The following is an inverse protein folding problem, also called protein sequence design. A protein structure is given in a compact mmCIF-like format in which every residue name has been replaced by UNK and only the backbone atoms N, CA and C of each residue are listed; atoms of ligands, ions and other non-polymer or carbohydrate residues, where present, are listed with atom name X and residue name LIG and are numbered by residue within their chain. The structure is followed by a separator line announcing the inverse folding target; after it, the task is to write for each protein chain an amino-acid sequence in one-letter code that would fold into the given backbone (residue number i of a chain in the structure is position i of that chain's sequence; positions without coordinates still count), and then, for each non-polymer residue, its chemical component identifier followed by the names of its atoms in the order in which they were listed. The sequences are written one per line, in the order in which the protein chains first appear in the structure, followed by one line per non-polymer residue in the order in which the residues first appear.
data_IF_350708051697
#
_entry.id   IF_350708051697
#
_cell.length_a   1.000
_cell.length_b   1.000
_cell.length_c   1.000
_cell.angle_alpha   90.00
_cell.angle_beta   90.00
_cell.angle_gamma   90.00
#
_symmetry.space_group_name_H-M   'P 1'
#
loop_
_entity.id
_entity.type
_entity.pdbx_description
1 polymer ?
#
# COMPACT_ATOMS: atom_id res chain seq x y z
N UNK A 1 28.68 25.20 -24.08
CA UNK A 1 29.63 23.47 -24.09
C UNK A 1 28.61 22.87 -25.26
N UNK A 2 29.56 22.49 -26.48
CA UNK A 2 29.37 21.71 -27.62
C UNK A 2 29.23 20.21 -26.74
N UNK A 3 27.64 19.76 -26.37
CA UNK A 3 27.80 17.87 -26.54
C UNK A 3 28.39 17.43 -27.80
N UNK A 4 29.44 16.99 -27.78
CA UNK A 4 29.40 15.80 -29.05
C UNK A 4 28.65 14.65 -28.94
N UNK A 5 27.24 14.63 -29.73
CA UNK A 5 26.30 13.53 -30.26
C UNK A 5 27.36 12.77 -30.44
N UNK A 6 26.60 11.55 -29.89
CA UNK A 6 27.18 10.01 -30.99
C UNK A 6 26.67 10.11 -32.36
N UNK A 7 27.61 9.96 -33.42
CA UNK A 7 27.31 10.02 -34.88
C UNK A 7 26.61 9.67 -35.22
N UNK A 8 25.76 7.99 -34.63
CA UNK A 8 24.45 7.29 -34.98
C UNK A 8 23.92 6.77 -34.01
N UNK A 9 22.55 6.94 -34.28
CA UNK A 9 20.94 6.43 -33.15
C UNK A 9 21.34 4.82 -33.31
N UNK A 10 21.79 4.25 -32.39
CA UNK A 10 20.92 3.50 -31.73
C UNK A 10 19.35 3.22 -31.19
N UNK A 11 18.86 2.28 -31.60
CA UNK A 11 17.46 2.24 -31.17
C UNK A 11 17.83 1.17 -29.82
N UNK A 12 17.22 1.59 -28.69
CA UNK A 12 16.50 0.65 -27.36
C UNK A 12 15.86 -0.33 -28.24
N UNK A 13 15.95 -1.56 -26.94
CA UNK A 13 15.69 -2.60 -27.10
C UNK A 13 14.21 -2.63 -26.16
N UNK A 14 12.75 -3.35 -26.55
CA UNK A 14 12.16 -3.02 -25.44
C UNK A 14 11.61 -3.62 -24.18
N UNK A 15 11.19 -2.67 -22.79
CA UNK A 15 12.13 -2.72 -21.52
C UNK A 15 13.32 -2.74 -21.36
N UNK A 16 14.29 -2.98 -22.65
CA UNK A 16 15.86 -2.68 -21.99
C UNK A 16 16.18 -1.82 -20.87
N UNK A 17 17.40 -2.36 -19.68
CA UNK A 17 17.52 -1.51 -18.72
C UNK A 17 18.69 -0.28 -19.52
N UNK A 18 18.82 0.67 -18.72
CA UNK A 18 19.82 1.80 -19.01
C UNK A 18 21.46 1.46 -19.62
N UNK A 19 22.16 0.71 -18.13
CA UNK A 19 22.63 -0.29 -18.04
C UNK A 19 23.18 -1.28 -19.53
N UNK A 20 22.51 -1.80 -19.80
CA UNK A 20 22.08 -2.61 -21.04
C UNK A 20 22.33 -1.84 -22.45
N UNK A 21 21.30 -0.96 -22.56
CA UNK A 21 21.65 -0.27 -23.61
C UNK A 21 22.60 0.96 -23.99
N UNK A 22 23.57 1.20 -22.89
CA UNK A 22 24.96 1.81 -22.95
C UNK A 22 26.06 0.87 -22.82
N UNK A 23 26.13 -0.59 -22.40
CA UNK A 23 26.60 -1.78 -23.03
C UNK A 23 26.88 -1.71 -24.51
N UNK A 24 25.33 -2.01 -25.07
CA UNK A 24 25.38 -2.46 -26.49
C UNK A 24 25.89 -1.32 -27.36
N UNK A 25 25.25 0.49 -26.93
CA UNK A 25 25.90 1.06 -27.82
C UNK A 25 27.76 1.46 -27.83
N UNK A 26 28.03 1.15 -26.67
CA UNK A 26 29.54 0.89 -26.33
C UNK A 26 30.35 -0.02 -27.56
N UNK A 27 29.65 -1.40 -27.18
CA UNK A 27 30.03 -2.74 -28.23
C UNK A 27 30.23 -2.37 -29.51
N UNK A 28 28.99 -1.56 -29.96
CA UNK A 28 28.89 -0.96 -31.77
C UNK A 28 29.59 -0.18 -31.65
N UNK A 29 30.05 1.16 -31.10
CA UNK A 29 31.04 1.49 -31.09
C UNK A 29 32.59 1.03 -30.88
N UNK A 30 32.97 -0.22 -30.34
CA UNK A 30 34.17 -0.36 -30.48
C UNK A 30 34.68 0.27 -28.97
N UNK A 31 34.24 0.80 -27.87
CA UNK A 31 34.64 1.75 -26.88
C UNK A 31 34.01 1.05 -25.86
N UNK A 32 34.73 1.88 -24.81
CA UNK A 32 34.11 1.15 -23.25
C UNK A 32 33.18 1.60 -22.61
N UNK A 33 31.82 1.19 -22.05
CA UNK A 33 30.80 2.18 -21.82
C UNK A 33 31.08 3.39 -20.67
N UNK A 34 32.20 3.09 -20.24
CA UNK A 34 32.46 4.53 -19.58
C UNK A 34 33.07 5.63 -20.42
N UNK A 35 33.18 5.39 -20.97
CA UNK A 35 34.16 6.29 -22.09
C UNK A 35 32.77 6.94 -22.97
N UNK A 36 31.72 6.36 -23.20
CA UNK A 36 30.38 6.90 -23.74
C UNK A 36 29.79 7.79 -22.36
N UNK A 37 29.65 7.38 -21.00
CA UNK A 37 29.09 7.83 -20.25
C UNK A 37 30.02 9.05 -19.80
N UNK A 38 31.70 9.03 -20.09
CA UNK A 38 32.01 10.81 -19.39
C UNK A 38 31.64 12.00 -20.45
N UNK A 39 31.26 11.70 -21.85
CA UNK A 39 30.79 12.55 -22.76
C UNK A 39 29.67 13.15 -21.76
N UNK A 40 28.81 12.84 -21.09
CA UNK A 40 27.45 13.62 -20.36
C UNK A 40 28.35 14.13 -18.99
N UNK A 41 28.23 15.34 -19.02
CA UNK A 41 28.59 15.94 -17.86
C UNK A 41 27.26 15.91 -16.84
N UNK A 42 27.16 14.92 -15.77
CA UNK A 42 25.75 14.97 -15.11
C UNK A 42 25.32 14.11 -14.95
N UNK A 43 25.61 12.90 -16.04
CA UNK A 43 25.53 11.30 -15.70
C UNK A 43 26.41 10.59 -14.18
N UNK A 44 25.64 10.45 -13.51
CA UNK A 44 26.20 9.88 -12.23
C UNK A 44 26.64 8.27 -12.43
N UNK A 45 28.10 8.39 -12.96
CA UNK A 45 29.11 7.19 -13.16
C UNK A 45 29.57 7.58 -11.77
N UNK A 46 28.66 6.94 -10.90
CA UNK A 46 29.35 6.50 -9.50
C UNK A 46 31.13 5.65 -10.16
N UNK A 47 32.09 6.26 -9.55
CA UNK A 47 33.30 5.93 -9.76
C UNK A 47 34.06 4.07 -9.17
N UNK A 48 32.83 3.88 -8.74
CA UNK A 48 33.30 2.28 -8.47
C UNK A 48 33.88 1.30 -10.02
N UNK A 49 34.22 0.32 -9.41
CA UNK A 49 34.67 -0.52 -10.45
C UNK A 49 33.93 -1.44 -11.66
N UNK A 50 32.62 -1.08 -11.20
CA UNK A 50 31.55 -1.63 -11.87
C UNK A 50 30.30 -0.55 -12.07
N UNK A 51 29.71 -0.38 -13.38
CA UNK A 51 28.77 0.47 -13.57
C UNK A 51 27.26 0.21 -12.74
N UNK A 52 27.28 -0.35 -11.59
CA UNK A 52 26.66 -1.38 -10.69
C UNK A 52 25.50 -0.45 -10.41
N UNK A 53 25.60 0.61 -10.60
CA UNK A 53 24.49 1.81 -10.32
C UNK A 53 23.58 2.51 -11.18
N UNK A 54 24.10 2.47 -12.70
CA UNK A 54 23.60 2.97 -13.58
C UNK A 54 22.13 2.60 -14.35
N UNK A 55 21.25 3.67 -14.16
CA UNK A 55 19.98 2.98 -14.84
C UNK A 55 19.00 2.92 -13.52
N UNK A 56 19.64 3.11 -12.26
CA UNK A 56 18.60 3.14 -11.13
C UNK A 56 17.72 4.25 -11.48
N UNK A 57 18.04 5.36 -11.31
CA UNK A 57 16.98 6.83 -11.07
C UNK A 57 17.81 7.74 -12.27
N UNK A 58 17.72 8.84 -12.62
CA UNK A 58 18.33 9.60 -13.28
C UNK A 58 17.49 11.19 -13.25
N UNK A 59 17.61 12.25 -13.01
CA UNK A 59 17.34 13.82 -12.81
C UNK A 59 17.19 14.24 -14.07
N UNK A 60 15.62 15.28 -14.19
CA UNK A 60 15.52 15.96 -15.20
C UNK A 60 16.54 16.03 -16.56
N UNK A 61 17.54 17.04 -15.64
CA UNK A 61 18.30 17.52 -16.46
C UNK A 61 19.78 16.18 -16.91
N UNK A 62 20.16 15.01 -16.39
CA UNK A 62 20.74 13.96 -16.23
C UNK A 62 20.02 13.33 -17.81
N UNK A 63 18.62 13.47 -17.52
CA UNK A 63 17.88 12.63 -18.90
C UNK A 63 17.62 13.50 -20.46
N UNK A 64 17.76 14.59 -20.22
CA UNK A 64 17.52 15.55 -21.33
C UNK A 64 19.11 15.42 -21.83
N UNK A 65 20.26 15.48 -20.96
CA UNK A 65 21.84 15.39 -21.51
C UNK A 65 22.38 13.97 -22.00
N UNK A 66 21.57 13.00 -21.53
CA UNK A 66 21.89 11.51 -21.92
C UNK A 66 21.08 11.48 -23.59
N UNK A 67 19.71 12.00 -23.12
CA UNK A 67 19.03 11.91 -24.59
C UNK A 67 19.46 13.11 -25.84
N UNK A 68 20.20 14.02 -25.16
CA UNK A 68 21.09 14.73 -26.57
C UNK A 68 22.29 13.71 -26.85
N UNK A 69 22.95 13.58 -26.37
CA UNK A 69 24.48 12.98 -26.55
C UNK A 69 23.67 11.34 -27.32
N UNK A 70 23.10 10.77 -26.80
CA UNK A 70 23.05 8.80 -27.65
C UNK A 70 21.48 9.66 -28.61
N UNK A 71 21.46 10.70 -29.23
CA UNK A 71 20.07 10.96 -30.03
C UNK A 71 19.09 9.87 -29.65
N UNK A 72 18.79 10.32 -28.78
CA UNK A 72 17.45 9.28 -28.24
C UNK A 72 16.44 10.70 -27.63
N UNK A 73 15.63 10.44 -27.84
CA UNK A 73 14.03 10.74 -26.80
C UNK A 73 13.69 10.68 -25.38
N UNK A 74 14.04 12.34 -24.79
CA UNK A 74 13.91 12.26 -22.96
C UNK A 74 12.95 10.69 -22.31
N UNK A 75 11.86 10.76 -22.87
CA UNK A 75 11.39 9.90 -22.45
C UNK A 75 11.53 8.35 -23.24
N UNK A 76 12.15 7.81 -23.55
CA UNK A 76 13.14 6.89 -24.17
C UNK A 76 13.88 6.50 -22.82
N UNK A 77 14.68 7.63 -22.94
CA UNK A 77 15.85 7.39 -21.33
C UNK A 77 15.03 7.05 -20.28
N UNK A 78 13.84 7.65 -19.96
CA UNK A 78 13.36 7.59 -18.62
C UNK A 78 13.18 6.30 -18.31
N UNK A 79 12.48 6.35 -19.52
CA UNK A 79 11.63 4.37 -19.63
C UNK A 79 12.92 3.46 -19.78
N UNK A 80 14.07 3.86 -19.34
CA UNK A 80 14.72 2.89 -19.18
C UNK A 80 15.93 2.55 -17.70
N UNK A 81 15.09 3.36 -16.97
CA UNK A 81 15.53 3.59 -15.64
C UNK A 81 14.40 3.27 -14.24
N UNK A 82 14.65 2.40 -13.58
CA UNK A 82 14.18 1.62 -12.62
C UNK A 82 13.42 2.66 -12.05
N UNK A 83 13.05 3.88 -11.52
CA UNK A 83 12.58 5.21 -11.50
C UNK A 83 11.06 4.78 -12.31
N UNK A 84 11.59 4.28 -13.34
CA UNK A 84 9.81 4.42 -13.63
C UNK A 84 8.33 3.45 -13.09
N UNK A 85 9.32 2.19 -12.51
CA UNK A 85 8.36 1.20 -11.75
C UNK A 85 8.03 2.21 -10.29
N UNK A 86 6.57 1.62 -9.54
CA UNK A 86 6.34 2.11 -8.93
C UNK A 86 7.36 2.05 -7.30
N UNK A 87 7.68 2.98 -6.85
CA UNK A 87 8.42 3.56 -5.37
C UNK A 87 8.28 2.42 -4.57
N UNK A 88 7.14 1.54 -4.58
CA UNK A 88 7.34 0.60 -3.36
C UNK A 88 7.75 -1.13 -4.20
N UNK A 89 7.65 -1.28 -5.50
CA UNK A 89 8.38 -1.83 -5.68
C UNK A 89 10.16 -2.11 -5.93
N UNK A 90 10.55 -1.24 -5.61
CA UNK A 90 11.95 -0.76 -5.29
C UNK A 90 12.15 0.35 -4.15
N UNK A 91 11.19 0.48 -3.66
CA UNK A 91 11.04 1.45 -2.55
C UNK A 91 11.78 2.92 -2.68
N UNK A 92 11.69 3.42 -3.56
CA UNK A 92 12.21 4.82 -4.23
C UNK A 92 11.49 5.59 -4.03
N UNK A 93 10.41 5.59 -3.44
CA UNK A 93 9.10 6.74 -3.18
C UNK A 93 9.10 7.24 -1.57
N UNK A 94 9.58 6.28 -0.87
CA UNK A 94 10.26 6.43 0.41
C UNK A 94 11.08 7.45 0.91
N UNK A 95 12.13 7.30 -0.46
CA UNK A 95 13.44 8.18 -0.27
C UNK A 95 13.48 9.82 -0.88
N UNK A 96 14.07 10.69 0.03
CA UNK A 96 14.80 11.97 -0.41
C UNK A 96 15.39 11.78 -2.27
N UNK A 97 14.64 12.21 -3.14
CA UNK A 97 15.47 12.05 -4.78
C UNK A 97 16.83 12.59 -4.64
N UNK A 98 16.52 13.43 -3.72
CA UNK A 98 18.23 14.42 -3.91
C UNK A 98 19.09 13.48 -3.31
N UNK A 99 19.34 12.20 -2.26
CA UNK A 99 19.78 11.54 -2.20
C UNK A 99 20.57 10.69 -3.54
N UNK A 100 19.95 10.82 -4.20
CA UNK A 100 20.20 10.13 -5.67
C UNK A 100 21.14 11.48 -6.18
N UNK A 101 21.32 12.67 -6.41
CA UNK A 101 21.63 13.58 -6.61
C UNK A 101 23.28 13.02 -6.42
N UNK A 102 24.46 13.41 -7.72
CA UNK A 102 25.61 13.33 -7.09
C UNK A 102 26.46 14.22 -6.35
N UNK A 103 25.78 15.34 -6.54
CA UNK A 103 26.17 16.72 -5.95
C UNK A 103 25.44 17.35 -4.95
N UNK A 104 24.60 16.13 -4.06
CA UNK A 104 23.95 16.59 -3.16
C UNK A 104 25.33 16.30 -1.76
N UNK A 105 25.33 17.50 -1.14
CA UNK A 105 26.66 17.75 -0.10
C UNK A 105 26.38 16.61 1.07
N UNK A 106 25.31 16.42 1.17
CA UNK A 106 25.01 15.14 2.04
C UNK A 106 24.36 14.02 2.24
N UNK A 107 25.11 14.07 0.84
CA UNK A 107 25.19 12.18 0.57
C UNK A 107 26.48 11.07 1.23
N UNK A 108 24.96 10.09 1.86
CA UNK A 108 25.92 8.74 2.41
C UNK A 108 26.98 8.20 1.67
N UNK A 109 28.29 7.93 1.74
CA UNK A 109 29.17 7.29 1.66
C UNK A 109 29.21 5.87 1.03
N UNK A 110 27.47 4.90 1.51
CA UNK A 110 26.86 4.09 0.53
C UNK A 110 25.63 4.36 0.38
N UNK A 111 25.52 4.71 -1.19
CA UNK A 111 24.34 4.19 -1.74
C UNK A 111 22.84 4.02 -1.25
N UNK A 112 22.00 4.70 -1.31
CA UNK A 112 20.85 4.53 -0.28
C UNK A 112 20.05 3.01 -1.20
N UNK A 113 20.82 2.85 -2.46
CA UNK A 113 19.54 1.70 -3.53
C UNK A 113 20.53 0.44 -2.42
N UNK A 114 21.21 0.59 -1.50
CA UNK A 114 21.08 -0.89 -0.81
C UNK A 114 19.85 -1.41 0.57
N UNK A 115 19.27 0.23 0.27
CA UNK A 115 18.12 0.04 1.13
C UNK A 115 16.45 -0.25 0.27
N UNK A 116 16.89 0.75 -0.80
CA UNK A 116 15.82 -0.15 -1.88
C UNK A 116 15.63 -1.31 -1.99
N UNK A 117 14.76 -1.40 -1.28
CA UNK A 117 14.33 -3.10 -1.08
C UNK A 117 13.77 -3.92 -2.42
N UNK A 118 14.03 -4.94 -2.72
CA UNK A 118 13.80 -5.40 -3.51
C UNK A 118 14.72 -5.67 -5.21
N UNK A 119 15.50 -4.60 -5.72
CA UNK A 119 16.48 -5.17 -6.56
C UNK A 119 17.88 -5.62 -6.25
N UNK A 120 18.01 -6.78 -6.80
CA UNK A 120 19.76 -7.48 -7.08
C UNK A 120 21.14 -6.46 -7.20
N UNK A 121 21.96 -6.58 -6.96
CA UNK A 121 22.83 -6.10 -7.18
C UNK A 121 23.18 -5.83 -8.93
N UNK A 122 23.73 -4.94 -9.21
CA UNK A 122 24.66 -4.84 -10.92
C UNK A 122 25.49 -5.68 -11.04
N UNK A 123 26.27 -6.53 -9.74
CA UNK A 123 27.15 -7.56 -9.63
C UNK A 123 26.25 -8.93 -9.73
N UNK A 124 24.92 -9.36 -9.42
CA UNK A 124 24.14 -10.40 -9.57
C UNK A 124 23.28 -10.51 -10.89
N UNK A 125 23.52 -10.18 -11.78
CA UNK A 125 22.57 -9.55 -12.88
C UNK A 125 22.26 -10.62 -13.62
N UNK A 126 21.16 -11.02 -13.70
CA UNK A 126 20.45 -12.68 -14.15
C UNK A 126 20.14 -12.11 -15.23
N UNK A 127 19.77 -13.43 -16.09
CA UNK A 127 19.78 -13.26 -17.38
C UNK A 127 19.25 -14.63 -18.10
N UNK A 128 18.22 -14.06 -19.04
CA UNK A 128 17.51 -15.51 -19.64
C UNK A 128 18.54 -15.94 -21.06
N UNK A 129 19.24 -17.14 -21.06
CA UNK A 129 20.31 -17.73 -21.65
C UNK A 129 19.67 -17.30 -22.95
N UNK A 130 18.20 -17.63 -23.84
CA UNK A 130 17.74 -17.08 -25.34
C UNK A 130 17.75 -15.63 -25.57
N UNK A 131 16.76 -14.98 -24.54
CA UNK A 131 17.56 -13.95 -24.83
C UNK A 131 18.40 -12.79 -25.22
N UNK A 132 19.65 -13.33 -24.51
CA UNK A 132 20.96 -12.94 -24.55
C UNK A 132 21.42 -13.82 -25.78
N UNK A 133 21.11 -14.81 -26.24
CA UNK A 133 21.65 -15.46 -28.11
C UNK A 133 21.41 -14.57 -29.06
N UNK A 134 19.80 -14.50 -28.88
CA UNK A 134 18.95 -13.35 -29.55
C UNK A 134 19.87 -11.89 -30.06
N UNK A 135 20.24 -11.54 -28.76
CA UNK A 135 20.62 -10.09 -28.47
C UNK A 135 21.66 -10.07 -27.30
N UNK A 136 22.86 -10.40 -27.67
CA UNK A 136 24.29 -9.71 -26.87
C UNK A 136 23.93 -9.10 -26.57
N UNK A 137 24.29 -8.56 -25.24
CA UNK A 137 24.49 -7.53 -24.34
C UNK A 137 23.24 -6.98 -23.41
N UNK A 138 21.80 -7.67 -24.02
CA UNK A 138 20.44 -7.32 -23.55
C UNK A 138 20.55 -7.65 -22.14
N UNK A 139 19.83 -6.85 -21.67
CA UNK A 139 19.20 -6.58 -20.13
C UNK A 139 17.99 -6.27 -20.12
N UNK A 140 17.12 -7.16 -19.54
CA UNK A 140 15.69 -6.17 -19.29
C UNK A 140 15.79 -5.58 -17.94
N UNK A 141 15.09 -4.42 -17.22
CA UNK A 141 15.15 -3.29 -16.24
C UNK A 141 14.85 -4.99 -15.52
N UNK A 142 13.59 -5.61 -16.13
CA UNK A 142 12.72 -6.16 -14.85
C UNK A 142 13.61 -6.82 -14.36
N UNK A 143 14.47 -7.60 -14.62
CA UNK A 143 15.64 -8.41 -13.97
C UNK A 143 16.08 -8.21 -13.54
N UNK A 144 15.86 -6.83 -12.68
CA UNK A 144 16.87 -6.04 -11.77
C UNK A 144 15.92 -6.53 -10.12
N UNK A 145 14.72 -6.71 -10.70
CA UNK A 145 13.74 -7.20 -9.67
C UNK A 145 13.75 -8.58 -8.82
N UNK A 146 14.49 -8.61 -7.29
CA UNK A 146 14.75 -9.73 -6.90
C UNK A 146 13.51 -10.59 -6.74
N UNK A 147 11.82 -10.45 -6.97
CA UNK A 147 11.08 -11.63 -7.23
C UNK A 147 11.21 -11.98 -7.95
N UNK A 148 11.18 -11.34 -9.87
CA UNK A 148 11.36 -11.67 -11.22
C UNK A 148 12.62 -12.89 -10.84
N UNK A 149 12.01 -14.07 -11.25
CA UNK A 149 12.81 -15.05 -11.32
C UNK A 149 12.86 -16.00 -12.95
N UNK A 150 11.42 -15.18 -13.32
CA UNK A 150 11.19 -16.35 -14.70
C UNK A 150 11.29 -15.22 -15.63
N UNK A 151 11.60 -16.19 -16.53
CA UNK A 151 11.91 -15.02 -18.17
C UNK A 151 10.37 -15.59 -18.59
N UNK A 152 9.53 -14.61 -18.77
CA UNK A 152 7.98 -15.16 -19.53
C UNK A 152 8.04 -15.18 -20.92
N UNK A 153 8.84 -14.82 -21.50
CA UNK A 153 9.23 -14.84 -23.14
C UNK A 153 9.45 -16.55 -23.54
N UNK A 154 10.99 -16.84 -22.59
CA UNK A 154 11.59 -18.73 -22.93
C UNK A 154 10.90 -19.12 -22.07
N UNK A 155 10.20 -18.99 -20.69
CA UNK A 155 9.68 -19.80 -19.92
C UNK A 155 10.79 -20.56 -19.31
N UNK A 156 11.40 -19.53 -18.58
CA UNK A 156 13.24 -20.27 -18.56
C UNK A 156 13.39 -19.16 -16.50
N UNK A 157 14.11 -20.04 -15.85
CA UNK A 157 14.76 -19.02 -14.55
C UNK A 157 15.86 -18.28 -15.74
N UNK A 158 15.76 -17.17 -14.89
CA UNK A 158 16.89 -16.03 -14.69
C UNK A 158 18.31 -16.44 -14.34
N UNK A 159 19.18 -16.97 -14.71
CA UNK A 159 20.21 -17.38 -14.29
C UNK A 159 21.91 -16.14 -14.00
N UNK A 160 22.68 -15.99 -13.31
CA UNK A 160 23.73 -15.18 -13.07
C UNK A 160 24.84 -15.90 -13.92
N UNK A 161 25.47 -14.82 -14.72
CA UNK A 161 26.80 -15.68 -15.43
C UNK A 161 27.29 -16.62 -15.34
N UNK A 162 27.45 -17.14 -13.66
CA UNK A 162 28.21 -18.29 -13.48
C UNK A 162 27.58 -19.79 -12.50
N UNK A 163 26.19 -19.21 -12.64
CA UNK A 163 25.67 -20.36 -12.15
C UNK A 163 24.94 -20.86 -13.39
N UNK A 164 25.12 -22.41 -13.73
CA UNK A 164 24.51 -23.33 -14.68
C UNK A 164 22.79 -23.68 -13.99
N UNK A 165 21.90 -23.06 -14.79
CA UNK A 165 20.49 -23.96 -14.14
C UNK A 165 19.95 -25.40 -14.04
N UNK A 166 19.83 -25.54 -12.29
CA UNK A 166 19.33 -26.46 -12.25
C UNK A 166 18.40 -26.88 -13.30
N UNK A 167 18.31 -28.35 -13.99
CA UNK A 167 16.82 -28.81 -14.42
C UNK A 167 15.40 -28.62 -13.30
N UNK A 168 14.98 -27.17 -13.64
CA UNK A 168 13.70 -27.16 -12.89
C UNK A 168 12.40 -27.04 -14.24
N UNK A 169 11.07 -27.37 -13.88
CA UNK A 169 10.03 -28.17 -14.92
C UNK A 169 9.00 -26.65 -13.68
N UNK A 170 9.14 -25.59 -14.32
CA UNK A 170 8.14 -24.50 -14.29
C UNK A 170 6.79 -25.01 -14.77
N UNK A 171 5.83 -24.79 -13.13
CA UNK A 171 4.65 -25.35 -13.48
C UNK A 171 3.61 -23.40 -13.85
N UNK A 172 2.35 -23.93 -14.48
CA UNK A 172 1.49 -22.51 -15.04
C UNK A 172 1.35 -21.79 -13.97
N UNK A 173 1.21 -22.08 -12.62
CA UNK A 173 1.16 -21.23 -10.98
C UNK A 173 2.64 -20.42 -11.03
N UNK A 174 3.37 -20.86 -11.29
CA UNK A 174 4.70 -20.31 -11.23
C UNK A 174 4.90 -18.82 -12.12
N UNK A 175 4.52 -19.45 -13.13
CA UNK A 175 4.55 -18.38 -14.48
C UNK A 175 3.47 -17.59 -14.37
N UNK A 176 2.30 -18.06 -13.49
CA UNK A 176 1.07 -16.59 -13.39
C UNK A 176 1.49 -15.76 -12.34
N UNK A 177 2.34 -16.42 -11.04
CA UNK A 177 2.81 -15.80 -10.38
C UNK A 177 3.85 -14.81 -10.31
N UNK A 178 4.76 -14.80 -11.48
CA UNK A 178 5.32 -14.25 -12.26
C UNK A 178 4.73 -13.01 -12.59
N UNK A 179 3.68 -13.78 -13.98
CA UNK A 179 3.15 -12.63 -14.46
C UNK A 179 2.49 -11.48 -13.52
N UNK A 180 2.04 -12.10 -12.66
CA UNK A 180 0.95 -11.13 -11.32
C UNK A 180 1.95 -9.56 -11.12
N UNK A 181 3.49 -10.46 -11.16
CA UNK A 181 4.28 -9.52 -10.75
C UNK A 181 4.62 -8.50 -11.13
N UNK A 182 5.16 -8.71 -12.47
CA UNK A 182 5.17 -8.20 -13.71
C UNK A 182 4.31 -7.13 -13.96
N UNK A 183 3.14 -7.54 -14.12
CA UNK A 183 1.72 -6.38 -14.40
C UNK A 183 1.59 -5.61 -13.46
N UNK A 184 2.13 -5.74 -12.42
CA UNK A 184 2.26 -4.50 -11.53
C UNK A 184 2.70 -3.82 -11.45
N UNK A 185 4.00 -3.44 -11.93
CA UNK A 185 5.22 -2.53 -11.75
C UNK A 185 4.60 -1.23 -12.03
N UNK A 186 3.18 -0.72 -12.81
CA UNK A 186 3.05 0.48 -13.06
C UNK A 186 2.70 1.23 -11.47
N UNK A 187 3.04 2.49 -11.84
CA UNK A 187 2.30 3.29 -10.44
C UNK A 187 1.03 4.01 -10.10
N UNK A 188 0.55 2.78 -8.88
CA UNK A 188 -0.73 3.10 -8.10
C UNK A 188 -0.47 2.64 -7.02
N UNK A 189 -1.39 3.46 -6.46
CA UNK A 189 -1.61 2.86 -4.75
C UNK A 189 -1.45 1.36 -4.51
N UNK A 190 -2.42 0.84 -5.24
CA UNK A 190 -2.94 -0.68 -5.15
C UNK A 190 -1.61 -1.37 -4.82
N UNK A 191 -0.76 -1.19 -6.26
CA UNK A 191 0.11 -1.80 -6.48
C UNK A 191 1.08 -1.74 -6.01
N UNK A 192 1.60 -0.32 -5.00
CA UNK A 192 2.18 -0.19 -3.76
C UNK A 192 1.92 -1.19 -2.91
N UNK A 193 0.72 -0.97 -2.36
CA UNK A 193 0.47 -2.10 -1.14
C UNK A 193 0.32 -3.68 -1.85
N UNK A 194 0.50 -4.03 -2.95
CA UNK A 194 0.79 -5.24 -3.47
C UNK A 194 2.32 -5.57 -3.36
N UNK A 195 3.01 -4.69 -3.25
CA UNK A 195 4.69 -4.63 -2.99
C UNK A 195 4.99 -4.88 -1.22
N UNK A 196 4.36 -4.11 -0.73
CA UNK A 196 4.27 -4.11 0.43
C UNK A 196 4.15 -5.45 1.45
N UNK A 197 2.97 -5.87 0.78
CA UNK A 197 2.26 -7.37 1.19
C UNK A 197 3.53 -8.50 0.98
N UNK A 198 3.86 -8.24 -0.25
CA UNK A 198 4.50 -9.63 -1.20
C UNK A 198 5.90 -9.62 -0.30
N UNK A 199 6.21 -8.75 -0.16
CA UNK A 199 7.79 -8.67 0.47
C UNK A 199 7.67 -8.81 2.02
N UNK A 200 6.08 -8.59 2.35
CA UNK A 200 6.00 -8.99 4.20
C UNK A 200 6.00 -10.59 4.41
N UNK A 201 5.02 -11.40 3.26
CA UNK A 201 5.34 -12.89 3.28
C UNK A 201 6.36 -13.22 3.25
N UNK A 202 7.41 -12.81 1.56
CA UNK A 202 8.70 -13.35 1.76
C UNK A 202 9.92 -13.27 2.72
N UNK A 203 9.31 -12.12 3.41
CA UNK A 203 10.26 -11.93 4.63
C UNK A 203 9.94 -12.81 5.57
N UNK A 204 8.95 -13.47 5.56
CA UNK A 204 8.54 -14.16 7.11
C UNK A 204 8.76 -15.95 6.39
N UNK A 205 8.78 -15.84 5.30
CA UNK A 205 8.63 -17.51 4.92
C UNK A 205 10.18 -17.83 5.08
N UNK A 206 11.53 -17.35 5.38
CA UNK A 206 12.21 -17.42 5.23
C UNK A 206 13.16 -17.51 6.93
N UNK A 207 13.31 -19.04 7.71
CA UNK A 207 13.06 -19.66 8.48
C UNK A 207 15.00 -18.66 9.17
N UNK A 208 15.83 -18.20 8.26
CA UNK A 208 16.98 -18.30 8.32
C UNK A 208 17.64 -17.00 8.40
N UNK A 209 16.20 -15.82 8.70
CA UNK A 209 16.35 -14.49 8.48
C UNK A 209 16.27 -13.83 7.11
N UNK A 210 16.54 -12.50 7.26
CA UNK A 210 16.15 -11.71 5.69
C UNK A 210 17.11 -12.02 4.86
N UNK A 211 17.14 -12.91 4.27
CA UNK A 211 18.07 -13.24 2.25
C UNK A 211 17.07 -13.09 1.21
N UNK A 212 17.81 -11.90 0.74
CA UNK A 212 16.91 -11.99 -1.00
C UNK A 212 16.26 -13.02 -2.12
N UNK A 213 15.04 -12.82 -2.20
CA UNK A 213 14.43 -14.32 -3.02
C UNK A 213 15.76 -14.53 -4.22
N UNK A 214 16.03 -13.94 -5.07
CA UNK A 214 16.86 -14.10 -6.05
C UNK A 214 18.37 -14.65 -5.59
N UNK A 215 18.90 -14.11 -4.58
CA UNK A 215 19.70 -15.39 -3.70
C UNK A 215 19.11 -16.88 -3.67
N UNK A 216 18.23 -16.87 -2.47
CA UNK A 216 17.73 -18.13 -1.88
C UNK A 216 17.49 -19.25 -3.73
N UNK A 217 17.11 -18.41 -4.93
CA UNK A 217 16.98 -19.33 -6.15
C UNK A 217 18.00 -19.34 -6.47
N UNK A 218 19.26 -19.22 -6.35
CA UNK A 218 20.62 -19.57 -6.66
C UNK A 218 21.24 -20.56 -6.09
N UNK A 219 20.14 -20.74 -4.39
CA UNK A 219 20.36 -22.36 -4.08
C UNK A 219 19.78 -23.59 -3.86
N UNK A 220 18.41 -23.02 -4.22
CA UNK A 220 17.18 -24.31 -4.46
C UNK A 220 16.01 -23.41 -4.97
N UNK A 221 15.93 -23.77 -6.21
CA UNK A 221 15.08 -22.63 -6.98
C UNK A 221 13.65 -23.32 -7.01
N UNK A 222 13.22 -24.56 -6.77
CA UNK A 222 11.75 -24.73 -6.47
C UNK A 222 11.65 -24.17 -5.68
N UNK A 223 12.40 -24.17 -4.01
CA UNK A 223 11.73 -23.61 -2.62
C UNK A 223 11.39 -22.18 -2.81
N UNK A 224 12.29 -21.44 -3.89
CA UNK A 224 12.12 -19.90 -4.20
C UNK A 224 10.95 -19.53 -5.18
N UNK A 225 10.91 -20.62 -6.18
CA UNK A 225 9.59 -20.26 -6.53
C UNK A 225 8.25 -21.07 -5.76
N UNK A 226 8.37 -22.07 -5.30
CA UNK A 226 7.26 -21.87 -4.39
C UNK A 226 6.73 -21.10 -3.14
N UNK A 227 7.93 -20.28 -2.47
CA UNK A 227 7.70 -19.43 -1.79
C UNK A 227 7.46 -17.66 -2.63
N UNK A 228 7.82 -17.84 -3.58
CA UNK A 228 6.97 -16.25 -5.15
C UNK A 228 5.63 -16.45 -4.95
N UNK A 229 5.23 -17.77 -5.24
CA UNK A 229 3.69 -18.65 -5.70
C UNK A 229 3.61 -17.97 -4.20
N UNK A 230 3.64 -18.76 -3.36
CA UNK A 230 2.32 -18.37 -2.00
C UNK A 230 2.42 -16.82 -1.87
N UNK A 231 3.89 -16.60 -1.71
CA UNK A 231 3.59 -15.28 -1.25
C UNK A 231 3.07 -14.30 -2.46
N UNK A 232 2.87 -14.17 -3.44
CA UNK A 232 1.91 -13.59 -4.32
C UNK A 232 0.49 -14.09 -3.66
N UNK A 233 -0.12 -15.19 -3.96
CA UNK A 233 -1.21 -15.77 -3.45
C UNK A 233 -1.59 -15.20 -2.04
N UNK A 234 -0.30 -14.88 -1.23
CA UNK A 234 -1.74 -14.54 0.25
C UNK A 234 -1.44 -12.39 -0.27
N UNK A 235 -0.53 -12.04 -1.06
CA UNK A 235 -0.41 -10.66 -1.37
C UNK A 235 -2.15 -10.08 -2.27
N UNK A 236 -2.56 -11.40 -2.74
CA UNK A 236 -3.48 -11.10 -3.48
C UNK A 236 -4.93 -11.17 -2.03
N UNK A 237 -4.87 -11.90 -1.36
CA UNK A 237 -6.16 -12.15 -0.42
C UNK A 237 -6.25 -11.33 -0.20
N UNK A 238 -6.33 -9.64 -0.10
CA UNK A 238 -6.59 -9.26 0.84
C UNK A 238 -8.06 -8.95 1.62
N UNK A 239 -7.68 -8.39 2.62
CA UNK A 239 -9.30 -8.18 3.70
C UNK A 239 -9.52 -9.72 4.02
N UNK A 240 -8.71 -10.77 4.22
CA UNK A 240 -8.96 -11.94 4.60
C UNK A 240 -7.72 -12.85 5.16
N UNK A 241 -7.73 -12.32 6.52
CA UNK A 241 -6.22 -12.60 7.44
C UNK A 241 -6.02 -13.77 7.42
N UNK A 242 -6.60 -15.19 6.96
CA UNK A 242 -6.41 -16.42 6.92
C UNK A 242 -5.61 -16.86 5.43
N UNK A 243 -6.59 -16.16 4.85
CA UNK A 243 -5.90 -16.90 2.80
C UNK A 243 -4.68 -15.94 3.03
N UNK A 244 -4.38 -14.50 3.46
CA UNK A 244 -3.60 -13.91 3.48
C UNK A 244 -1.99 -14.90 4.33
N UNK A 245 -2.67 -15.26 5.38
CA UNK A 245 -1.25 -16.35 6.42
C UNK A 245 -1.13 -15.25 7.70
N UNK A 246 -2.06 -14.09 7.64
CA UNK A 246 -1.80 -13.27 8.82
C UNK A 246 -1.73 -13.42 10.29
N UNK A 247 -2.77 -14.52 10.48
CA UNK A 247 -3.33 -15.31 11.78
C UNK A 247 -2.08 -15.27 12.53
N UNK A 248 -1.00 -16.29 11.83
CA UNK A 248 -0.11 -16.61 12.74
C UNK A 248 1.62 -15.43 12.58
N UNK A 249 0.57 -14.14 12.09
CA UNK A 249 1.94 -12.98 12.54
C UNK A 249 1.69 -12.13 13.69
N UNK A 250 2.64 -11.45 14.64
CA UNK A 250 3.20 -10.84 15.74
C UNK A 250 1.67 -9.52 14.92
N UNK A 251 1.10 -9.05 15.98
CA UNK A 251 -0.13 -8.06 16.04
C UNK A 251 0.32 -6.43 15.23
N UNK A 252 1.89 -6.67 15.95
CA UNK A 252 2.55 -5.27 15.65
C UNK A 252 2.99 -5.61 13.78
N UNK A 253 3.12 -6.33 13.20
CA UNK A 253 3.85 -7.05 12.22
C UNK A 253 2.37 -7.12 10.90
N UNK A 254 1.67 -7.72 11.76
CA UNK A 254 -0.45 -7.61 10.63
C UNK A 254 -0.74 -6.55 10.09
N UNK A 255 -0.56 -5.78 10.96
CA UNK A 255 -1.70 -4.85 11.03
C UNK A 255 -1.33 -3.45 9.89
N UNK A 256 -0.40 -3.68 8.99
CA UNK A 256 0.15 -2.78 8.17
C UNK A 256 -0.18 -4.21 7.03
N UNK A 257 -0.87 -4.86 6.66
CA UNK A 257 -1.44 -5.71 5.46
C UNK A 257 -2.41 -6.16 5.60
N UNK A 258 -3.14 -5.76 6.95
CA UNK A 258 -4.74 -6.07 6.55
C UNK A 258 -5.07 -4.59 5.72
N UNK A 259 -6.13 -4.77 4.59
CA UNK A 259 -6.47 -3.94 3.94
C UNK A 259 -8.08 -4.27 3.63
N UNK A 260 -9.04 -3.30 3.35
CA UNK A 260 -9.91 -3.73 2.51
C UNK A 260 -9.76 -4.27 0.98
N UNK A 261 -10.93 -5.43 0.38
CA UNK A 261 -10.64 -5.82 -0.51
C UNK A 261 -10.50 -4.75 -1.90
N UNK A 262 -11.17 -4.19 -1.66
CA UNK A 262 -11.51 -2.88 -2.99
C UNK A 262 -11.76 -1.75 -1.95
N UNK A 263 -11.11 -0.40 -2.49
CA UNK A 263 -11.10 0.80 -1.95
C UNK A 263 -11.71 1.49 -3.23
N UNK A 264 -12.36 2.18 -2.58
CA UNK A 264 -13.27 3.62 -2.76
C UNK A 264 -12.77 5.06 -3.37
N UNK A 265 -11.72 4.80 -2.91
CA UNK A 265 -10.47 6.44 -3.14
C UNK A 265 -10.89 7.41 -2.51
N UNK A 266 -11.55 7.50 -1.86
CA UNK A 266 -12.14 8.81 -1.06
C UNK A 266 -10.74 9.39 -0.42
N UNK A 267 -10.40 10.63 -1.15
CA UNK A 267 -9.07 11.63 -0.29
C UNK A 267 -9.01 12.78 0.46
N UNK A 268 -10.49 12.68 1.06
CA UNK A 268 -11.17 14.08 1.62
C UNK A 268 -10.74 13.85 2.90
N UNK A 269 -10.79 15.00 3.76
CA UNK A 269 -10.74 14.88 5.72
C UNK A 269 -11.77 13.38 6.11
N UNK A 270 -10.88 12.64 6.94
CA UNK A 270 -11.81 12.02 7.81
C UNK A 270 -13.31 12.03 8.64
N UNK A 271 -13.37 13.39 8.99
CA UNK A 271 -14.37 14.20 9.58
C UNK A 271 -15.65 13.53 9.51
N UNK A 272 -16.35 13.06 8.13
CA UNK A 272 -17.14 12.00 8.13
C UNK A 272 -17.46 11.10 8.13
N UNK A 273 -16.16 10.34 8.39
CA UNK A 273 -16.45 8.83 9.42
C UNK A 273 -16.39 9.02 10.83
N UNK A 274 -17.52 8.78 11.67
CA UNK A 274 -17.58 8.66 12.86
C UNK A 274 -16.70 7.54 13.75
N UNK A 275 -16.43 7.85 14.68
CA UNK A 275 -15.33 6.25 15.67
C UNK A 275 -16.69 4.97 16.14
N UNK A 276 -17.98 5.64 15.95
CA UNK A 276 -18.82 4.10 15.97
C UNK A 276 -20.01 4.79 15.01
N UNK A 277 -19.80 3.67 14.10
CA UNK A 277 -21.21 3.47 13.05
C UNK A 277 -22.43 3.63 13.46
N UNK A 278 -22.91 4.73 12.65
CA UNK A 278 -24.86 5.02 13.41
C UNK A 278 -25.43 3.94 13.56
N UNK A 279 -25.94 3.65 14.63
CA UNK A 279 -27.41 2.88 15.02
C UNK A 279 -28.21 2.79 13.79
N UNK A 280 -28.92 3.87 12.66
CA UNK A 280 -29.53 2.83 12.02
C UNK A 280 -28.79 2.12 11.11
N UNK A 281 -27.50 2.96 10.51
CA UNK A 281 -26.52 2.24 9.73
C UNK A 281 -26.02 0.43 9.91
N UNK A 282 -26.07 0.28 11.35
CA UNK A 282 -25.34 -0.56 12.23
C UNK A 282 -26.19 -1.53 11.95
N UNK A 283 -27.60 -1.30 12.76
CA UNK A 283 -28.74 -2.80 13.04
C UNK A 283 -29.56 -3.11 11.78
N UNK A 284 -29.17 -2.31 10.52
CA UNK A 284 -29.47 -3.05 9.25
C UNK A 284 -28.73 -4.54 8.85
N UNK A 285 -27.85 -4.52 8.87
CA UNK A 285 -27.01 -5.74 8.35
C UNK A 285 -25.60 -6.01 9.20
N UNK A 286 -25.30 -4.78 10.02
CA UNK A 286 -23.54 -5.19 10.40
C UNK A 286 -24.58 -5.72 11.91
N UNK A 287 -25.51 -5.55 12.43
CA UNK A 287 -25.74 -6.52 13.75
C UNK A 287 -25.70 -7.84 13.23
N UNK A 288 -26.19 -8.30 12.66
CA UNK A 288 -25.96 -9.80 12.51
C UNK A 288 -24.47 -10.42 12.10
N UNK A 289 -23.85 -9.36 11.24
CA UNK A 289 -22.76 -10.16 10.62
C UNK A 289 -21.72 -10.45 11.95
N UNK A 290 -21.76 -8.84 12.70
CA UNK A 290 -21.01 -8.68 13.93
C UNK A 290 -21.24 -9.76 15.25
N UNK A 291 -22.15 -9.94 15.39
CA UNK A 291 -23.18 -10.98 16.37
C UNK A 291 -21.78 -12.09 16.77
N UNK A 292 -21.51 -12.02 18.05
CA UNK A 292 -21.88 -11.46 19.21
C UNK A 292 -21.69 -10.70 20.02
N UNK A 293 -20.62 -9.75 18.72
CA UNK A 293 -20.17 -8.78 19.51
C UNK A 293 -21.33 -7.80 20.29
N UNK A 294 -20.74 -6.88 21.41
CA UNK A 294 -21.41 -5.85 21.73
C UNK A 294 -21.56 -4.73 20.69
N UNK A 295 -23.02 -4.69 20.62
CA UNK A 295 -23.10 -3.29 19.48
C UNK A 295 -22.23 -1.97 19.08
N UNK A 296 -21.66 -1.65 20.43
CA UNK A 296 -21.06 -0.68 20.73
C UNK A 296 -19.55 -1.13 19.90
N UNK A 297 -18.75 -2.31 20.26
CA UNK A 297 -18.02 -2.84 19.62
C UNK A 297 -18.06 -3.18 18.84
N UNK A 298 -19.44 -3.64 17.83
CA UNK A 298 -18.95 -3.71 16.65
C UNK A 298 -19.63 -2.12 15.34
N UNK A 299 -20.33 -1.19 16.25
CA UNK A 299 -20.33 0.20 15.70
C UNK A 299 -18.66 0.23 15.37
N UNK A 300 -17.82 0.06 15.98
CA UNK A 300 -16.25 0.49 16.17
C UNK A 300 -16.00 -0.30 14.92
N UNK A 301 -16.29 -1.37 14.59
CA UNK A 301 -15.46 -2.31 14.01
C UNK A 301 -15.87 -2.31 12.57
N UNK A 302 -17.60 -1.95 12.43
CA UNK A 302 -17.38 -1.33 11.04
C UNK A 302 -17.67 -0.10 10.54
N UNK A 303 -16.95 0.91 12.11
CA UNK A 303 -16.14 2.29 11.31
C UNK A 303 -15.39 2.24 11.08
N UNK A 304 -14.46 1.30 11.34
CA UNK A 304 -13.18 1.25 10.78
C UNK A 304 -12.97 0.16 9.25
N UNK A 305 -13.59 -1.20 9.38
CA UNK A 305 -13.76 -1.08 7.95
C UNK A 305 -14.51 -0.36 6.98
N UNK A 306 -15.31 0.39 7.48
CA UNK A 306 -15.75 1.67 6.37
C UNK A 306 -14.84 2.95 5.87
N UNK A 307 -13.83 3.16 6.83
CA UNK A 307 -12.97 3.78 6.71
C UNK A 307 -11.80 2.98 5.52
N UNK A 308 -11.44 2.13 5.85
CA UNK A 308 -10.43 1.12 4.94
C UNK A 308 -11.14 0.81 4.01
N UNK A 309 -12.35 0.73 3.23
CA UNK A 309 -13.15 0.62 2.68
C UNK A 309 -13.28 1.63 1.22
N UNK A 310 -13.42 3.31 2.56
CA UNK A 310 -13.19 4.41 1.92
C UNK A 310 -11.69 4.67 1.45
N UNK A 311 -10.95 4.34 1.58
CA UNK A 311 -9.54 5.05 2.00
C UNK A 311 -8.36 3.78 0.68
N UNK A 312 -8.58 2.72 1.06
CA UNK A 312 -7.79 1.81 0.99
C UNK A 312 -6.57 1.56 1.78
N UNK A 313 -6.60 2.50 2.88
CA UNK A 313 -5.56 2.41 3.79
C UNK A 313 -5.18 1.22 4.43
N UNK A 314 -4.43 0.75 5.39
CA UNK A 314 -4.42 -0.47 6.16
C UNK A 314 -4.71 -0.06 7.28
N UNK A 315 -5.23 -1.21 8.38
CA UNK A 315 -5.57 -1.06 9.72
C UNK A 315 -4.75 -0.27 10.47
N UNK A 316 -3.54 -0.24 10.77
CA UNK A 316 -2.66 0.24 11.22
C UNK A 316 -3.04 1.92 11.05
N UNK A 317 -3.42 2.24 9.57
CA UNK A 317 -3.28 4.32 9.32
C UNK A 317 -4.77 4.18 9.95
N UNK A 318 -5.85 3.29 9.49
CA UNK A 318 -7.72 3.49 9.58
C UNK A 318 -7.61 3.43 11.58
N UNK A 319 -6.71 2.75 11.91
CA UNK A 319 -6.83 3.18 13.40
C UNK A 319 -6.69 5.19 13.77
N UNK A 320 -6.04 5.38 13.10
CA UNK A 320 -6.28 6.93 13.65
C UNK A 320 -7.31 7.63 13.65
N UNK A 321 -8.26 7.23 13.00
CA UNK A 321 -9.55 7.39 13.03
C UNK A 321 -10.14 7.12 14.53
N UNK A 322 -9.72 6.26 15.30
CA UNK A 322 -10.22 5.89 17.26
C UNK A 322 -9.30 6.65 17.92
N UNK A 323 -10.17 7.31 18.88
CA UNK A 323 -9.09 8.20 20.26
C UNK A 323 -8.25 7.32 20.25
N UNK A 324 -6.95 7.97 20.93
CA UNK A 324 -5.34 7.66 21.23
C UNK A 324 -5.92 6.13 22.12
N UNK A 325 -6.48 6.35 23.42
CA UNK A 325 -6.80 5.15 24.45
C UNK A 325 -7.48 3.87 24.24
N UNK A 326 -8.21 3.99 23.05
CA UNK A 326 -8.86 2.99 22.00
C UNK A 326 -8.49 2.14 21.06
N UNK A 327 -7.05 2.97 20.58
CA UNK A 327 -6.42 2.39 19.44
C UNK A 327 -6.30 0.59 19.39
N UNK A 328 -5.52 0.45 20.36
CA UNK A 328 -5.20 -1.12 20.58
C UNK A 328 -5.76 -1.82 20.58
N UNK A 329 -7.35 -1.26 21.73
CA UNK A 329 -8.02 -2.47 21.82
C UNK A 329 -9.01 -2.68 20.55
N UNK A 330 -9.19 -1.42 19.99
CA UNK A 330 -10.49 -1.63 18.57
C UNK A 330 -9.25 -2.51 17.39
N UNK A 331 -8.11 -1.75 17.23
CA UNK A 331 -7.36 -3.25 16.43
C UNK A 331 -7.56 -4.64 16.54
N UNK A 332 -7.27 -5.27 17.92
CA UNK A 332 -7.52 -5.96 18.30
C UNK A 332 -8.84 -6.95 18.10
N UNK A 333 -9.84 -6.21 17.80
CA UNK A 333 -11.42 -6.30 18.02
C UNK A 333 -11.27 -6.85 16.83
N UNK A 334 -11.14 -5.44 15.79
CA UNK A 334 -10.86 -5.59 14.41
C UNK A 334 -10.88 -7.14 13.69
N UNK A 335 -9.08 -7.00 13.94
CA UNK A 335 -8.37 -8.47 13.34
C UNK A 335 -9.29 -9.45 13.85
N UNK A 336 -9.92 -9.95 15.25
CA UNK A 336 -10.53 -11.14 15.96
C UNK A 336 -11.95 -11.23 14.92
N UNK A 337 -12.21 -10.17 14.99
CA UNK A 337 -13.66 -10.15 14.48
C UNK A 337 -13.82 -10.47 12.52
N UNK A 338 -12.61 -9.60 12.03
CA UNK A 338 -12.62 -10.47 10.59
C UNK A 338 -11.80 -11.51 10.16
N UNK A 339 -11.45 -12.28 11.22
CA UNK A 339 -10.61 -13.73 10.84
C UNK A 339 -11.86 -14.21 11.35
N UNK A 340 -12.88 -14.36 12.75
CA UNK A 340 -13.80 -15.04 12.48
C UNK A 340 -15.18 -14.81 11.34
N UNK A 341 -15.37 -13.24 10.94
CA UNK A 341 -15.83 -13.76 9.27
C UNK A 341 -15.74 -14.51 8.52
N UNK A 342 -14.18 -13.98 8.07
CA UNK A 342 -13.46 -15.21 7.09
C UNK A 342 -14.12 -16.70 7.42
N UNK A 343 -13.75 -17.22 8.58
CA UNK A 343 -14.09 -18.50 8.42
C UNK A 343 -15.29 -18.98 8.61
N UNK A 344 -16.62 -17.98 8.88
CA UNK A 344 -17.66 -18.83 8.64
C UNK A 344 -18.05 -17.69 6.76
N UNK A 345 -16.91 -17.69 6.05
CA UNK A 345 -17.54 -17.27 4.88
C UNK A 345 -17.94 -16.20 4.86
N UNK A 346 -18.26 -15.26 5.85
CA UNK A 346 -19.05 -13.76 5.62
C UNK A 346 -18.38 -12.56 5.74
N UNK A 347 -16.57 -13.00 5.56
CA UNK A 347 -15.82 -11.80 5.25
C UNK A 347 -16.39 -10.68 3.87
N UNK A 348 -16.58 -11.45 2.83
CA UNK A 348 -16.89 -10.98 1.52
C UNK A 348 -18.08 -10.08 1.78
N UNK A 349 -19.13 -10.35 2.66
CA UNK A 349 -20.57 -9.69 3.02
C UNK A 349 -19.88 -8.56 3.80
N UNK A 350 -19.25 -8.74 5.00
CA UNK A 350 -18.84 -7.64 5.68
C UNK A 350 -17.87 -6.27 4.97
N UNK A 351 -17.70 -6.61 4.12
CA UNK A 351 -16.39 -5.56 3.12
C UNK A 351 -17.51 -4.72 2.29
N UNK A 352 -18.73 -5.71 1.61
CA UNK A 352 -19.73 -5.14 0.63
C UNK A 352 -20.41 -3.84 2.00
N UNK A 353 -21.13 -4.49 2.84
CA UNK A 353 -21.86 -3.55 4.03
C UNK A 353 -20.84 -1.87 4.16
N UNK A 354 -19.57 -2.43 4.47
CA UNK A 354 -18.43 -1.39 4.74
C UNK A 354 -18.75 -0.57 3.42
N UNK A 355 -18.67 -0.68 1.88
CA UNK A 355 -18.94 0.16 0.62
C UNK A 355 -20.01 0.78 0.46
N UNK A 356 -21.15 0.10 1.16
CA UNK A 356 -22.40 0.61 1.15
C UNK A 356 -22.27 1.82 2.21
N UNK A 357 -21.77 1.57 3.61
CA UNK A 357 -21.89 2.71 4.56
C UNK A 357 -21.28 4.09 4.14
N UNK A 358 -20.28 3.55 3.61
CA UNK A 358 -19.08 4.82 2.84
C UNK A 358 -20.34 5.40 1.88
N UNK A 359 -20.96 4.99 1.14
CA UNK A 359 -21.85 5.86 0.05
C UNK A 359 -22.54 6.71 0.67
N UNK A 360 -23.41 6.19 1.99
CA UNK A 360 -23.96 6.91 2.77
C UNK A 360 -23.26 7.87 4.01
N UNK A 361 -22.44 7.48 4.25
CA UNK A 361 -21.60 8.90 4.86
C UNK A 361 -21.41 9.75 3.77
N UNK A 362 -20.58 9.62 2.86
CA UNK A 362 -20.02 10.61 1.93
C UNK A 362 -21.52 11.68 1.47
N UNK A 363 -22.57 10.88 1.08
CA UNK A 363 -24.00 11.76 0.46
C UNK A 363 -24.12 12.36 1.49
N UNK A 364 -24.47 11.64 3.31
CA UNK A 364 -24.94 12.85 3.90
C UNK A 364 -24.14 13.72 4.41
N UNK A 365 -22.75 13.52 4.38
CA UNK A 365 -21.76 15.07 4.21
C UNK A 365 -21.44 15.04 5.52
N UNK A 366 -22.17 14.77 6.48
CA UNK A 366 -22.10 15.01 7.93
C UNK A 366 -20.68 15.12 9.07
N UNK A 367 -20.41 16.39 9.32
CA UNK A 367 -18.93 16.35 9.96
C UNK A 367 -18.92 16.00 11.86
N UNK A 368 -18.49 14.65 11.75
CA UNK A 368 -18.64 13.79 13.03
C UNK A 368 -17.59 14.68 13.94
N UNK A 369 -16.62 15.25 13.61
CA UNK A 369 -15.25 15.93 14.43
C UNK A 369 -16.12 17.25 15.12
N UNK A 370 -17.26 17.76 14.09
CA UNK A 370 -17.87 19.19 14.91
C UNK A 370 -18.83 18.41 16.01
N UNK A 371 -19.85 17.60 15.59
CA UNK A 371 -20.35 16.79 16.10
C UNK A 371 -19.59 16.27 18.13
N UNK A 372 -18.77 15.73 17.48
CA UNK A 372 -18.06 15.52 18.99
C UNK A 372 -17.54 16.53 19.95
N UNK A 373 -17.25 17.58 19.10
CA UNK A 373 -16.66 19.25 19.72
C UNK A 373 -18.13 19.48 20.42
N UNK A 374 -18.87 19.79 19.88
CA UNK A 374 -20.73 20.06 20.35
C UNK A 374 -21.18 19.46 21.29
N UNK A 375 -20.47 17.60 21.81
CA UNK A 375 -20.86 17.06 22.85
C UNK A 375 -20.64 17.75 24.08
N UNK A 376 -19.30 18.73 24.16
CA UNK A 376 -19.23 18.94 25.08
C UNK A 376 -19.57 20.74 25.20
N UNK A 377 -20.62 21.11 24.37
CA UNK A 377 -21.19 22.65 24.57
C UNK A 377 -22.55 22.22 25.16
N UNK A 378 -22.73 23.09 26.58
CA UNK A 378 -23.59 23.01 26.84
C UNK A 378 -25.02 23.83 26.56
N UNK A 379 -24.58 24.24 25.67
CA UNK A 379 -25.50 24.78 24.27
C UNK A 379 -26.33 23.63 24.09
N UNK A 380 -25.34 22.49 23.42
CA UNK A 380 -26.13 21.72 22.65
C UNK A 380 -26.94 20.91 23.16
N UNK A 381 -26.74 20.41 24.73
CA UNK A 381 -27.26 19.64 26.05
C UNK A 381 -28.73 20.64 26.52
N UNK A 382 -28.61 22.22 26.36
CA UNK A 382 -29.32 22.64 26.76
C UNK A 382 -30.98 22.89 25.83
N UNK A 383 -30.46 22.92 24.71
CA UNK A 383 -31.12 22.83 22.81
C UNK A 383 -31.64 21.29 22.80
N UNK A 384 -31.38 20.18 23.19
CA UNK A 384 -31.62 18.76 23.65
C UNK A 384 -32.48 18.27 24.77
N UNK A 385 -32.39 19.18 25.89
CA UNK A 385 -33.66 19.18 26.79
C UNK A 385 -34.89 19.60 26.71
N UNK A 386 -34.16 20.76 25.98
CA UNK A 386 -35.73 22.02 26.15
C UNK A 386 -36.50 20.99 24.59
N UNK A 387 -36.15 20.58 23.64
CA UNK A 387 -36.62 19.97 22.90
C UNK A 387 -37.48 18.65 23.24
N UNK A 388 -37.24 17.97 23.87
CA UNK A 388 -37.39 16.80 24.97
C UNK A 388 -37.63 16.85 26.48
N UNK A 389 -38.22 17.89 27.38
CA UNK A 389 -38.15 18.19 28.29
C UNK A 389 -39.05 16.64 29.12
N UNK A 390 -39.46 15.73 29.03
CA UNK A 390 -39.75 14.59 29.33
C UNK A 390 -39.05 13.24 29.56
N UNK A 391 -37.63 13.81 28.33
CA UNK A 391 -36.24 12.91 28.49
C UNK A 391 -35.61 13.11 29.61
N UNK A 392 -35.25 11.68 30.64
CA UNK A 392 -33.89 11.88 31.46
C UNK A 392 -32.77 12.44 30.89
N UNK A 393 -32.54 13.46 31.83
CA UNK A 393 -31.63 13.97 31.64
C UNK A 393 -29.84 13.25 31.14
N UNK A 394 -29.91 12.49 32.26
CA UNK A 394 -28.71 11.28 31.80
C UNK A 394 -28.74 10.55 30.76
N UNK A 395 -30.03 10.25 30.32
CA UNK A 395 -29.82 9.69 28.90
C UNK A 395 -29.84 10.41 27.90
N UNK A 396 -29.90 11.74 27.84
CA UNK A 396 -29.90 12.74 26.68
C UNK A 396 -28.55 12.74 26.48
N UNK A 397 -27.51 12.99 27.63
CA UNK A 397 -26.11 12.94 27.74
C UNK A 397 -25.01 11.49 27.18
N UNK A 398 -25.82 10.38 27.19
CA UNK A 398 -25.55 9.54 26.85
C UNK A 398 -25.62 9.47 25.30
N UNK A 399 -26.91 9.71 24.84
CA UNK A 399 -27.54 10.12 23.77
C UNK A 399 -26.91 10.69 22.24
N UNK A 400 -26.33 12.03 23.16
CA UNK A 400 -25.81 13.07 22.43
C UNK A 400 -24.25 12.36 21.92
N UNK A 401 -23.43 12.04 22.80
CA UNK A 401 -22.36 10.93 22.52
C UNK A 401 -22.28 9.73 21.60
N UNK A 402 -23.04 8.73 22.03
CA UNK A 402 -23.68 7.06 21.22
C UNK A 402 -24.37 7.60 19.77
N UNK A 403 -25.18 8.00 20.03
CA UNK A 403 -26.28 7.97 18.61
C UNK A 403 -26.05 9.23 17.71
N UNK A 404 -25.98 10.64 18.61
CA UNK A 404 -25.69 12.07 17.53
C UNK A 404 -24.41 11.65 16.86
N UNK A 405 -23.34 12.43 17.93
CA UNK A 405 -21.62 12.62 17.61
C UNK A 405 -20.87 11.04 17.33
N UNK A 406 -21.47 10.06 17.49
CA UNK A 406 -21.18 8.63 17.20
C UNK A 406 -19.34 8.57 17.92
N UNK A 407 -19.42 8.51 19.09
CA UNK A 407 -18.00 9.27 19.48
C UNK A 407 -17.98 8.42 21.05
N UNK A 408 -16.79 8.22 21.34
CA UNK A 408 -16.73 7.92 23.11
C UNK A 408 -16.65 8.40 24.16
N UNK A 409 -17.19 8.93 25.13
CA UNK A 409 -17.25 9.38 26.31
C UNK A 409 -16.60 9.25 26.72
N UNK A 410 -15.76 10.35 27.92
CA UNK A 410 -14.66 10.38 29.07
C UNK A 410 -15.59 9.62 29.82
N UNK A 411 -14.73 8.90 30.89
CA UNK A 411 -15.55 8.22 31.91
C UNK A 411 -16.76 8.42 32.98
N UNK A 412 -17.23 9.47 32.96
CA UNK A 412 -18.55 9.98 33.80
C UNK A 412 -19.77 9.48 32.88
N UNK A 413 -19.79 9.33 31.65
CA UNK A 413 -21.36 9.24 31.74
C UNK A 413 -21.28 7.43 31.26
N UNK A 414 -22.07 6.96 32.12
CA UNK A 414 -22.31 5.29 32.65
C UNK A 414 -23.21 5.11 31.01
N UNK A 415 -22.37 4.56 30.26
CA UNK A 415 -23.64 3.41 29.50
C UNK A 415 -24.71 2.82 29.76
N UNK A 416 -25.68 3.07 29.64
CA UNK A 416 -26.64 2.11 30.38
C UNK A 416 -26.48 0.62 29.47
N UNK A 417 -25.21 0.01 29.51
CA UNK A 417 -25.18 -0.88 28.85
C UNK A 417 -25.96 -2.28 29.14
N UNK A 418 -26.41 -2.47 30.17
CA UNK A 418 -27.49 -3.44 30.77
C UNK A 418 -28.70 -3.82 30.08
N UNK A 419 -29.38 -2.75 29.83
CA UNK A 419 -31.05 -3.05 28.93
C UNK A 419 -31.16 -2.66 27.89
N UNK A 420 -30.36 -2.45 27.09
CA UNK A 420 -30.76 -1.88 25.57
C UNK A 420 -31.45 -0.31 25.61
N UNK A 421 -31.44 0.12 26.93
CA UNK A 421 -32.08 1.35 27.14
C UNK A 421 -31.47 2.78 26.05
N UNK A 422 -30.80 2.96 25.64
CA UNK A 422 -30.66 3.94 24.93
C UNK A 422 -30.85 4.11 23.75
N UNK A 423 -31.04 2.62 22.30
CA UNK A 423 -31.15 2.24 21.21
C UNK A 423 -32.66 2.48 21.39
N UNK A 424 -33.61 2.07 22.27
CA UNK A 424 -35.14 2.73 22.54
C UNK A 424 -34.90 4.18 22.69
N UNK A 425 -34.07 4.79 24.10
CA UNK A 425 -34.56 6.26 23.89
C UNK A 425 -34.19 6.70 22.50
N UNK A 426 -33.09 6.43 21.74
CA UNK A 426 -33.13 7.02 20.52
C UNK A 426 -34.37 6.76 19.65
N UNK A 427 -34.61 5.72 19.74
CA UNK A 427 -36.15 5.54 18.58
C UNK A 427 -37.17 6.49 19.11
N UNK A 428 -37.52 6.78 20.86
CA UNK A 428 -38.79 7.32 20.77
C UNK A 428 -38.15 8.99 20.89
N UNK A 429 -37.38 9.68 21.43
CA UNK A 429 -37.07 10.69 21.22
C UNK A 429 -35.82 11.36 20.88
N UNK A 430 -35.24 10.45 19.89
CA UNK A 430 -33.56 10.67 19.03
C UNK A 430 -34.52 11.91 17.69
N UNK A 431 -35.60 11.41 17.15
CA UNK A 431 -35.67 12.80 16.01
C UNK A 431 -36.02 13.97 16.02
N UNK A 432 -36.74 14.13 17.15
CA UNK A 432 -36.95 15.27 17.86
C UNK A 432 -35.68 16.10 18.20
N UNK A 433 -35.07 15.38 18.73
CA UNK A 433 -33.66 15.80 19.59
C UNK A 433 -32.58 15.79 18.35
N UNK A 434 -32.40 15.52 17.30
CA UNK A 434 -32.01 15.51 16.34
C UNK A 434 -32.27 16.95 15.06
N UNK A 435 -33.51 17.12 15.15
CA UNK A 435 -34.15 18.17 14.31
C UNK A 435 -33.82 19.54 15.21
N UNK A 436 -33.65 19.69 16.74
CA UNK A 436 -33.23 20.75 17.45
C UNK A 436 -31.48 21.08 17.71
N UNK A 437 -30.85 20.16 17.28
CA UNK A 437 -29.67 20.16 17.41
C UNK A 437 -29.18 20.75 16.11
N UNK A 438 -29.87 19.72 14.84
CA UNK A 438 -29.49 20.34 13.39
C UNK A 438 -29.77 22.22 13.40
N UNK A 439 -30.81 22.48 14.18
CA UNK A 439 -31.03 24.12 13.97
C UNK A 439 -30.08 24.49 14.80
N UNK A 440 -29.66 24.34 15.66
CA UNK A 440 -28.31 24.82 16.64
C UNK A 440 -27.07 25.00 15.73
N UNK A 441 -27.10 23.93 15.07
CA UNK A 441 -25.66 24.45 13.79
C UNK A 441 -25.62 24.94 12.89
N UNK A 442 -27.21 25.05 12.48
CA UNK A 442 -27.54 25.70 11.29
C UNK A 442 -27.82 27.21 11.23
N UNK A 443 -28.19 27.54 12.46
CA UNK A 443 -28.31 28.93 12.93
C UNK A 443 -26.43 29.67 13.53
N UNK A 444 -26.05 28.51 13.74
CA UNK A 444 -24.46 29.24 14.36
C UNK A 444 -23.47 29.75 13.18
N UNK A 445 -23.80 29.03 12.03
CA UNK A 445 -23.22 29.33 10.98
C UNK A 445 -23.49 30.24 9.81
N UNK A 446 -24.55 30.95 10.40
CA UNK A 446 -25.57 32.59 9.61
C UNK A 446 -24.77 33.43 10.30
#
# INVERSE_FOLDING_TARGET
MTTTRLPLRIDPLPAEWWRGYVVRVANFYGVRPRALLALAPGATVLTRRRMTWSGTVATAEAVVQLADLFRLEPREVDRMHLSTFNGSAIRIADLDLDLFDPNNPRRSSKHPTQKVGLIVSGAEDRRCPQCIDAAPDYRAMTWRLQTHLICLTHLKLLTSADQSPGRITLTPEMVEAQSHVLSRLNPSPDNAAFFVDLEGHLRRANSRGWEPLHRRAGHDPDAALADLTSAVRMALARGYPDAQGLTEWPVQARTRHIRAPHSLGFTDEWNVFPHLLPTPTFVSEFSDLLYPARIRDGRAVAALGTVMSATGCDLYTAMELMPPERRIRNLSKFFKQLVLLEQQGRAERFWRQCQIAVSAFVEHGVDYRAREAGCSDPSAFLASINAEPSAHQGMVRTWLVDQWACTYTSSRIRPSILDRSIEDFDRRFGPTLRTALERLYVDGAA
#
